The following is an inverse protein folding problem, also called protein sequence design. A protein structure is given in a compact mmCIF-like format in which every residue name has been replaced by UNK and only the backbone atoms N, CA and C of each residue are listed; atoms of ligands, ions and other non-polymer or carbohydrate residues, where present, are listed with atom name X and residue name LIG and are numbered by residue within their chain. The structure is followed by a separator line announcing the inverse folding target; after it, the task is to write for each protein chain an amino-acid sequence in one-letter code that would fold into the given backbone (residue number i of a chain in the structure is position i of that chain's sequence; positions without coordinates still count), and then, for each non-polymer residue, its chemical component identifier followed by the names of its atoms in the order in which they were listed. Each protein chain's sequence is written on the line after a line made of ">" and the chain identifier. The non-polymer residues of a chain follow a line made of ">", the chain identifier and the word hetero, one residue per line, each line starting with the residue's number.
data_IF_057661287552
#
_entry.id   IF_057661287552
#
_cell.length_a   1.000
_cell.length_b   1.000
_cell.length_c   1.000
_cell.angle_alpha   90.00
_cell.angle_beta   90.00
_cell.angle_gamma   90.00
#
_symmetry.space_group_name_H-M   'P 1'
#
loop_
_entity.id
_entity.type
_entity.pdbx_description
1 polymer ?
#
# COMPACT_ATOMS: atom_id res chain seq x y z
N UNK A 1 -27.03 2.81 -4.99
CA UNK A 1 -25.82 2.36 -4.17
C UNK A 1 -24.82 2.58 -2.99
N UNK A 2 -25.06 1.77 -2.38
CA UNK A 2 -24.52 1.63 -0.82
C UNK A 2 -23.51 2.23 -0.84
N UNK A 3 -23.32 3.66 0.10
CA UNK A 3 -21.63 3.91 0.66
C UNK A 3 -21.13 2.86 1.34
N UNK A 4 -20.76 2.11 0.90
CA UNK A 4 -19.27 1.08 1.23
C UNK A 4 -18.89 2.02 2.12
N UNK A 5 -19.13 2.26 3.87
CA UNK A 5 -18.15 2.82 4.31
C UNK A 5 -16.92 1.64 4.94
N UNK A 6 -16.43 1.94 4.24
CA UNK A 6 -15.21 0.90 4.14
C UNK A 6 -14.28 1.73 5.96
N UNK A 7 -13.84 0.54 6.29
CA UNK A 7 -12.62 1.06 7.95
C UNK A 7 -11.96 1.93 7.64
N UNK A 8 -11.86 2.63 8.61
CA UNK A 8 -11.04 4.02 8.42
C UNK A 8 -9.51 4.29 8.59
N UNK A 9 -9.34 2.99 8.82
CA UNK A 9 -8.04 2.34 9.17
C UNK A 9 -6.88 2.82 7.75
N UNK A 10 -5.55 3.75 7.67
CA UNK A 10 -4.53 3.40 6.80
C UNK A 10 -3.58 2.38 6.65
N UNK A 11 -3.33 2.19 5.45
CA UNK A 11 -2.09 1.67 5.46
C UNK A 11 -1.16 2.25 4.34
N UNK A 12 -0.04 2.76 4.54
CA UNK A 12 1.13 3.36 3.17
C UNK A 12 2.32 2.49 3.19
N UNK A 13 2.60 2.66 1.49
CA UNK A 13 3.61 1.92 1.31
C UNK A 13 4.50 2.92 0.42
N UNK A 14 5.82 3.62 0.72
CA UNK A 14 6.96 4.34 -0.08
C UNK A 14 7.74 3.39 -0.05
N UNK A 15 8.11 4.05 -1.78
CA UNK A 15 9.12 2.98 -2.62
C UNK A 15 9.75 3.87 -3.28
N UNK A 16 11.00 3.67 -3.92
CA UNK A 16 12.00 4.30 -4.56
C UNK A 16 11.69 3.81 -5.79
N UNK A 17 10.75 4.57 -6.94
CA UNK A 17 10.01 4.47 -8.65
C UNK A 17 9.07 3.73 -7.93
N UNK A 18 8.39 3.85 -9.52
CA UNK A 18 6.87 3.27 -9.83
C UNK A 18 6.77 2.24 -9.58
N UNK A 19 7.32 1.53 -10.37
CA UNK A 19 7.46 -0.17 -10.30
C UNK A 19 7.66 -0.91 -8.73
N UNK A 20 7.83 -1.00 -7.77
CA UNK A 20 8.07 -1.26 -6.68
C UNK A 20 6.87 -0.81 -5.65
N UNK A 21 6.43 0.37 -6.32
CA UNK A 21 5.23 0.61 -5.43
C UNK A 21 3.85 0.00 -6.12
N UNK A 22 3.78 -0.26 -7.43
CA UNK A 22 2.68 -1.16 -8.42
C UNK A 22 2.91 -2.47 -7.54
N UNK A 23 3.77 -3.25 -7.61
CA UNK A 23 3.92 -4.24 -6.71
C UNK A 23 3.36 -4.42 -5.27
N UNK A 24 3.79 -3.44 -4.77
CA UNK A 24 3.31 -3.35 -3.25
C UNK A 24 1.71 -3.16 -3.72
N UNK A 25 0.97 -1.87 -4.22
CA UNK A 25 0.00 -1.96 -4.16
C UNK A 25 -0.87 -3.45 -4.90
N UNK A 26 -0.87 -4.29 -5.76
CA UNK A 26 -1.01 -5.34 -6.31
C UNK A 26 -0.90 -6.56 -5.18
N UNK A 27 0.06 -6.31 -4.34
CA UNK A 27 0.45 -7.21 -3.31
C UNK A 27 -0.77 -6.97 -1.92
N UNK A 28 -0.95 -5.86 -1.58
CA UNK A 28 -1.96 -5.03 -0.54
C UNK A 28 -2.91 -5.59 -0.90
N UNK A 29 -3.67 -5.15 -1.92
CA UNK A 29 -5.01 -5.47 -2.66
C UNK A 29 -5.22 -7.08 -2.79
N UNK A 30 -4.47 -8.05 -2.99
CA UNK A 30 -4.78 -9.40 -2.84
C UNK A 30 -4.43 -9.97 -1.87
N UNK A 31 -3.88 -9.44 -0.65
CA UNK A 31 -3.61 -10.09 0.70
C UNK A 31 -5.00 -9.83 1.18
N UNK A 32 -5.59 -8.81 1.28
CA UNK A 32 -6.46 -8.52 2.37
C UNK A 32 -7.54 -7.54 1.86
N UNK A 33 -8.92 -7.52 2.12
CA UNK A 33 -9.77 -6.66 2.29
C UNK A 33 -9.98 -5.36 2.41
N UNK A 34 -9.00 -4.54 1.37
CA UNK A 34 -8.63 -2.73 1.45
C UNK A 34 -9.28 -2.48 0.16
N UNK A 35 -8.64 -1.60 -0.25
CA UNK A 35 -9.37 -0.36 -1.07
C UNK A 35 -8.14 0.71 -1.60
N UNK A 36 -7.61 0.53 -2.31
CA UNK A 36 -6.54 1.59 -3.02
C UNK A 36 -7.05 2.90 -3.23
N UNK A 37 -6.78 3.87 -2.67
CA UNK A 37 -7.39 5.23 -2.29
C UNK A 37 -6.37 6.37 -2.67
N UNK A 38 -5.20 6.02 -3.13
CA UNK A 38 -4.26 7.02 -4.09
C UNK A 38 -2.84 6.18 -4.27
N UNK A 39 -2.47 6.99 -5.19
CA UNK A 39 -0.86 6.76 -5.09
C UNK A 39 -0.17 8.11 -5.42
N UNK A 40 0.93 8.50 -4.94
CA UNK A 40 1.32 9.93 -5.15
C UNK A 40 2.78 9.73 -4.99
N UNK A 41 3.29 10.65 -6.21
CA UNK A 41 4.58 11.19 -6.80
C UNK A 41 5.01 11.96 -5.93
N UNK A 42 5.94 11.78 -4.57
CA UNK A 42 6.62 12.53 -3.59
C UNK A 42 7.45 13.29 -3.87
N UNK A 43 8.30 12.94 -5.03
CA UNK A 43 9.29 13.36 -5.65
C UNK A 43 10.85 13.17 -5.49
N UNK A 44 11.74 12.75 -6.00
CA UNK A 44 13.11 12.70 -5.38
C UNK A 44 13.25 10.73 -6.36
N UNK A 45 11.96 10.47 -7.18
CA UNK A 45 11.99 9.48 -6.65
C UNK A 45 11.19 8.49 -6.22
N UNK A 46 10.47 9.41 -5.50
CA UNK A 46 9.71 8.10 -4.32
C UNK A 46 8.19 8.29 -4.48
N UNK A 47 7.57 7.14 -4.32
CA UNK A 47 6.54 6.80 -4.43
C UNK A 47 5.90 6.27 -3.53
N UNK A 48 4.44 6.77 -2.96
CA UNK A 48 3.92 6.31 -1.97
C UNK A 48 2.54 5.89 -2.51
N UNK A 49 2.16 4.48 -2.08
CA UNK A 49 0.43 4.01 -2.53
C UNK A 49 -0.51 3.85 -1.19
N UNK A 50 -1.17 4.39 -1.25
CA UNK A 50 -2.66 4.34 0.34
C UNK A 50 -3.33 3.28 0.20
N UNK A 51 -3.73 2.93 1.41
CA UNK A 51 -5.07 2.05 0.96
C UNK A 51 -5.99 2.07 2.33
N UNK A 52 -7.22 1.66 2.49
CA UNK A 52 -8.46 2.19 3.24
C UNK A 52 -8.96 0.70 3.49
N UNK A 53 -9.12 0.56 4.70
CA UNK A 53 -10.03 -0.80 5.24
C UNK A 53 -10.36 -0.59 6.59
N UNK A 54 -10.22 -2.28 7.42
CA UNK A 54 -10.32 -2.60 8.71
C UNK A 54 -9.12 -2.54 9.10
N UNK A 55 -8.77 -2.13 10.49
CA UNK A 55 -7.65 -2.39 11.40
C UNK A 55 -6.91 -3.82 10.54
N UNK A 56 -7.62 -5.17 11.30
CA UNK A 56 -6.64 -6.11 10.79
C UNK A 56 -6.51 -6.70 9.37
N UNK A 57 -7.13 -6.18 8.69
CA UNK A 57 -6.75 -6.28 6.74
C UNK A 57 -6.04 -4.92 6.37
N UNK A 58 -6.08 -3.74 6.88
CA UNK A 58 -4.71 -2.62 6.85
C UNK A 58 -3.32 -3.59 7.35
N UNK A 59 -3.05 -3.77 8.60
CA UNK A 59 -2.41 -4.50 8.77
C UNK A 59 -1.79 -6.00 8.16
N UNK A 60 -2.43 -6.84 7.63
CA UNK A 60 -2.18 -8.15 6.56
C UNK A 60 -1.60 -7.33 5.29
N UNK A 61 -2.18 -6.05 4.55
CA UNK A 61 -2.24 -5.69 3.94
C UNK A 61 -0.78 -5.33 3.19
N UNK A 62 -0.55 -4.27 4.62
CA UNK A 62 1.16 -3.85 4.52
C UNK A 62 2.04 -4.08 4.52
N UNK A 63 1.75 -5.52 5.42
CA UNK A 63 3.29 -6.87 5.47
C UNK A 63 3.03 -7.11 4.05
N UNK A 64 2.25 -7.93 3.68
CA UNK A 64 2.23 -8.32 2.20
C UNK A 64 3.36 -7.52 1.15
N UNK A 65 2.56 -6.52 0.97
CA UNK A 65 2.82 -5.02 0.14
C UNK A 65 4.21 -5.36 0.33
N UNK A 66 4.99 -4.86 1.88
CA UNK A 66 6.19 -4.85 2.03
C UNK A 66 6.89 -5.67 1.68
N UNK A 67 6.83 -7.05 1.96
CA UNK A 67 7.72 -8.45 1.60
C UNK A 67 7.71 -8.42 0.32
N UNK A 68 6.99 -8.17 -1.07
CA UNK A 68 6.67 -8.26 -1.98
C UNK A 68 7.60 -7.19 -2.73
N UNK A 69 7.38 -5.61 -2.75
CA UNK A 69 8.13 -4.58 -3.32
C UNK A 69 9.44 -4.51 -3.15
N UNK A 70 10.11 -5.36 -1.61
CA UNK A 70 11.29 -5.24 -1.25
C UNK A 70 12.33 -5.77 -2.27
N UNK A 71 11.99 -6.75 -3.35
CA UNK A 71 13.17 -7.29 -3.89
C UNK A 71 12.61 -6.57 -5.18
N UNK A 72 11.86 -5.94 -5.45
CA UNK A 72 11.42 -4.89 -6.86
C UNK A 72 12.25 -3.85 -7.03
N UNK A 73 13.30 -3.56 -8.07
CA UNK A 73 13.85 -2.25 -8.62
C UNK A 73 14.58 -1.85 -7.36
N UNK A 74 14.93 -0.46 -6.93
CA UNK A 74 15.72 -0.32 -5.70
C UNK A 74 14.79 0.00 -4.31
N UNK A 75 13.67 -1.22 -4.49
CA UNK A 75 13.18 -2.09 -3.38
C UNK A 75 12.00 -0.69 -2.32
N UNK A 76 11.75 -1.20 -1.24
CA UNK A 76 11.03 -0.57 -0.24
C UNK A 76 12.14 0.44 0.72
N UNK A 77 11.06 1.72 0.90
CA UNK A 77 11.49 2.77 1.68
C UNK A 77 11.25 2.63 2.97
N UNK A 78 9.48 2.73 2.90
CA UNK A 78 9.41 2.78 4.39
C UNK A 78 7.72 2.50 4.13
N UNK A 79 7.40 1.36 5.53
CA UNK A 79 5.69 0.37 5.28
C UNK A 79 5.36 1.03 6.82
N UNK A 80 3.94 1.81 6.82
CA UNK A 80 3.09 2.45 7.98
C UNK A 80 1.81 1.93 8.04
N UNK A 81 1.54 1.76 8.43
CA UNK A 81 -0.09 1.29 8.95
C UNK A 81 -0.82 2.03 10.45
N UNK A 82 -1.91 2.65 10.70
CA UNK A 82 -2.45 3.21 11.78
C UNK A 82 -3.99 2.82 11.64
#
# INVERSE_FOLDING_TARGET
>A
MASESYGIALGMIETRGLVPAIEAADAMTKAAEVRLIGREFVGGGYVTVLVRGETGAVNAAVRAGADACERVGDGLVAAHHY
#
